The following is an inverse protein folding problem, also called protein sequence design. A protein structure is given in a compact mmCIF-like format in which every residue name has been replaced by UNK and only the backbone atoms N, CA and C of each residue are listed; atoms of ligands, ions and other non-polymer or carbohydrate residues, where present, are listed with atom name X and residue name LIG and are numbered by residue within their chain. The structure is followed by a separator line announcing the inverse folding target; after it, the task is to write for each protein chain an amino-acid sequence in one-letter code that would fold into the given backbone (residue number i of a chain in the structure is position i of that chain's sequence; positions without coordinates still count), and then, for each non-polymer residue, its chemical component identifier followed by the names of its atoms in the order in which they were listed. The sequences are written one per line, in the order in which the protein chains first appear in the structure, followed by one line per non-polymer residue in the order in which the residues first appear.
data_IF_247154429461
#
_entry.id   IF_247154429461
#
_cell.length_a   1.000
_cell.length_b   1.000
_cell.length_c   1.000
_cell.angle_alpha   90.00
_cell.angle_beta   90.00
_cell.angle_gamma   90.00
#
_symmetry.space_group_name_H-M   'P 1'
#
loop_
_entity.id
_entity.type
_entity.pdbx_description
1 polymer ?
#
# COMPACT_ATOMS: atom_id res chain seq x y z
N UNK A 1 -56.27 -15.29 19.65
CA UNK A 1 -55.60 -15.72 18.29
C UNK A 1 -55.10 -14.46 18.06
N UNK A 2 -55.75 -13.38 18.34
CA UNK A 2 -54.93 -11.77 17.79
C UNK A 2 -53.19 -11.01 18.64
N UNK A 3 -53.15 -12.02 19.44
CA UNK A 3 -52.17 -10.72 20.45
C UNK A 3 -51.10 -12.20 20.28
N UNK A 4 -50.82 -13.66 19.93
CA UNK A 4 -50.29 -14.46 19.31
C UNK A 4 -49.30 -13.86 18.27
N UNK A 5 -50.48 -13.26 17.11
CA UNK A 5 -50.32 -12.75 16.21
C UNK A 5 -49.16 -11.66 15.82
N UNK A 6 -49.53 -10.25 16.87
CA UNK A 6 -48.38 -9.16 17.41
C UNK A 6 -47.27 -9.78 17.56
N UNK A 7 -47.30 -10.72 18.59
CA UNK A 7 -45.34 -11.31 19.24
C UNK A 7 -44.82 -11.77 18.41
N UNK A 8 -45.27 -12.74 17.50
CA UNK A 8 -44.79 -13.27 16.30
C UNK A 8 -44.23 -12.06 15.14
N UNK A 9 -44.99 -11.12 14.80
CA UNK A 9 -44.54 -9.77 14.07
C UNK A 9 -43.71 -9.29 14.78
N UNK A 10 -43.59 -8.68 15.80
CA UNK A 10 -42.40 -7.55 16.81
C UNK A 10 -41.28 -8.24 16.85
N UNK A 11 -41.23 -10.21 17.05
CA UNK A 11 -39.83 -10.51 16.75
C UNK A 11 -39.52 -10.53 15.62
N UNK A 12 -39.97 -11.17 14.47
CA UNK A 12 -39.49 -10.99 13.19
C UNK A 12 -39.33 -9.34 12.71
N UNK A 13 -39.22 -8.25 13.68
CA UNK A 13 -38.70 -7.24 12.79
C UNK A 13 -37.29 -6.74 13.89
N UNK A 14 -37.66 -7.50 15.10
CA UNK A 14 -36.84 -7.38 15.87
C UNK A 14 -35.45 -8.10 15.58
N UNK A 15 -35.49 -9.45 15.23
CA UNK A 15 -34.69 -10.11 14.25
C UNK A 15 -33.91 -9.39 12.89
N UNK A 16 -34.80 -8.86 12.20
CA UNK A 16 -34.66 -8.26 11.11
C UNK A 16 -33.88 -7.08 11.24
N UNK A 17 -33.56 -6.35 12.30
CA UNK A 17 -33.03 -5.03 12.67
C UNK A 17 -31.48 -5.66 12.92
N UNK A 18 -31.24 -6.66 13.50
CA UNK A 18 -30.05 -7.15 14.36
C UNK A 18 -29.44 -7.66 12.98
N UNK A 19 -30.02 -8.28 12.09
CA UNK A 19 -29.03 -8.35 10.85
C UNK A 19 -28.51 -7.72 9.50
N UNK A 20 -29.04 -6.41 10.00
CA UNK A 20 -28.59 -5.46 9.58
C UNK A 20 -27.30 -4.29 9.83
N UNK A 21 -27.36 -4.68 11.55
CA UNK A 21 -25.95 -3.74 11.96
C UNK A 21 -24.80 -4.70 11.70
N UNK A 22 -24.70 -5.72 11.26
CA UNK A 22 -23.38 -6.63 10.56
C UNK A 22 -22.47 -6.64 9.57
N UNK A 23 -22.42 -5.50 8.76
CA UNK A 23 -21.61 -4.64 7.99
C UNK A 23 -20.84 -3.48 9.07
N UNK A 24 -20.45 -4.29 9.60
CA UNK A 24 -18.95 -3.74 10.40
C UNK A 24 -18.32 -3.81 9.16
N UNK A 25 -17.65 -2.46 8.68
CA UNK A 25 -16.03 -2.26 7.74
C UNK A 25 -15.10 -2.90 8.50
N UNK A 26 -14.53 -3.88 7.97
CA UNK A 26 -13.25 -4.82 8.89
C UNK A 26 -12.48 -3.35 8.88
N UNK A 27 -12.01 -3.01 9.77
CA UNK A 27 -10.92 -2.16 10.02
C UNK A 27 -9.64 -2.94 9.67
N UNK A 28 -8.59 -2.44 8.73
CA UNK A 28 -7.78 -3.14 8.66
C UNK A 28 -6.57 -3.54 9.91
N UNK A 29 -6.26 -4.60 10.51
CA UNK A 29 -5.81 -5.47 11.41
C UNK A 29 -4.40 -4.14 11.64
N UNK A 30 -3.80 -3.42 11.16
CA UNK A 30 -2.42 -2.68 11.14
C UNK A 30 -3.10 -1.29 10.94
N UNK A 31 -4.49 -0.85 10.59
CA UNK A 31 -4.94 1.04 10.57
C UNK A 31 -4.55 0.88 9.44
N UNK A 32 -3.96 0.58 8.53
CA UNK A 32 -3.18 0.68 7.14
C UNK A 32 -5.05 0.90 6.53
N UNK A 33 -4.87 2.15 5.78
CA UNK A 33 -6.44 2.81 5.21
C UNK A 33 -5.84 2.73 3.72
N UNK A 34 -4.77 2.53 3.59
CA UNK A 34 -4.37 2.57 2.16
C UNK A 34 -4.88 1.70 1.14
N UNK A 35 -5.13 1.92 -0.05
CA UNK A 35 -5.68 1.36 -1.03
C UNK A 35 -5.18 1.82 -2.48
N UNK A 36 -5.09 1.31 -3.94
CA UNK A 36 -4.37 1.67 -5.22
C UNK A 36 -5.06 2.78 -5.27
N UNK A 37 -6.53 3.32 -5.26
CA UNK A 37 -6.57 4.73 -5.63
C UNK A 37 -6.75 5.52 -4.18
N UNK A 38 -6.52 5.30 -2.71
CA UNK A 38 -6.54 6.45 -2.05
C UNK A 38 -5.32 6.00 -1.22
N UNK A 39 -5.06 7.29 -0.23
CA UNK A 39 -4.21 6.86 0.70
C UNK A 39 -2.70 7.46 1.18
N UNK A 40 -1.47 7.38 1.70
CA UNK A 40 -0.49 7.98 1.52
C UNK A 40 0.51 6.80 1.21
N UNK A 41 1.23 6.88 0.62
CA UNK A 41 2.68 5.98 0.72
C UNK A 41 4.06 6.58 0.45
N UNK A 42 4.47 6.50 1.41
CA UNK A 42 6.45 7.25 1.32
C UNK A 42 7.16 5.94 0.45
N UNK A 43 7.83 6.35 -0.63
CA UNK A 43 8.87 5.59 -0.99
C UNK A 43 10.22 5.87 -1.30
N UNK A 44 11.25 5.47 -1.56
CA UNK A 44 12.76 5.68 -1.60
C UNK A 44 12.81 5.78 -3.04
N UNK A 45 13.54 6.34 -3.81
CA UNK A 45 14.11 6.05 -5.35
C UNK A 45 15.59 6.85 -5.39
N UNK A 46 16.40 6.29 -6.17
CA UNK A 46 17.62 6.82 -6.70
C UNK A 46 16.96 7.78 -7.36
N UNK A 47 18.04 8.91 -7.14
CA UNK A 47 18.37 10.38 -7.47
C UNK A 47 17.81 10.42 -9.02
N UNK A 48 18.85 9.94 -9.74
CA UNK A 48 18.46 9.71 -11.05
C UNK A 48 17.52 9.26 -12.05
N UNK A 49 16.39 8.62 -10.92
CA UNK A 49 15.29 8.31 -11.39
C UNK A 49 14.19 9.44 -11.38
N UNK A 50 14.06 10.72 -10.27
CA UNK A 50 13.41 11.70 -10.19
C UNK A 50 12.80 11.95 -11.69
N UNK A 51 13.48 12.77 -12.25
CA UNK A 51 12.53 12.68 -13.73
C UNK A 51 11.27 12.31 -14.05
N UNK A 52 12.05 11.10 -14.20
CA UNK A 52 10.65 9.87 -14.72
C UNK A 52 9.18 9.36 -13.97
N UNK A 53 9.80 9.60 -12.24
CA UNK A 53 9.05 9.40 -11.32
C UNK A 53 8.17 10.87 -11.17
N UNK A 54 8.40 12.14 -10.84
CA UNK A 54 7.67 12.83 -11.40
C UNK A 54 6.58 13.01 -12.40
N UNK A 55 6.80 12.56 -13.95
CA UNK A 55 5.94 12.61 -14.68
C UNK A 55 4.92 11.49 -13.84
N UNK A 56 5.27 10.81 -13.89
CA UNK A 56 4.56 9.11 -13.14
C UNK A 56 3.36 9.71 -12.45
N UNK A 57 4.22 10.36 -11.14
CA UNK A 57 3.70 10.70 -10.02
C UNK A 57 2.53 11.78 -10.81
N UNK A 58 2.48 12.60 -11.35
CA UNK A 58 1.96 13.91 -11.83
C UNK A 58 0.32 13.08 -12.55
N UNK A 59 0.81 11.78 -13.39
CA UNK A 59 -0.17 11.22 -14.13
C UNK A 59 -1.10 10.35 -13.13
N UNK A 60 -0.52 9.75 -12.41
CA UNK A 60 -1.02 9.06 -11.25
C UNK A 60 -1.89 9.42 -9.92
N UNK A 61 -1.68 11.16 -9.36
CA UNK A 61 -2.63 11.86 -8.89
C UNK A 61 -3.60 12.09 -9.89
N UNK A 62 -3.19 12.74 -10.68
CA UNK A 62 -4.43 13.22 -11.64
C UNK A 62 -5.53 11.77 -12.04
N UNK A 63 -4.84 10.85 -11.81
CA UNK A 63 -6.26 9.64 -12.37
C UNK A 63 -6.89 9.56 -10.57
N UNK A 64 -6.02 9.63 -9.76
CA UNK A 64 -6.47 9.03 -8.19
C UNK A 64 -6.06 10.21 -7.09
N UNK A 65 -6.99 11.17 -7.36
CA UNK A 65 -6.81 12.32 -6.83
C UNK A 65 -6.79 12.10 -4.77
N UNK A 66 -7.21 11.03 -4.76
CA UNK A 66 -6.86 10.82 -3.00
C UNK A 66 -5.88 9.76 -2.43
N UNK A 67 -5.30 10.04 -3.82
CA UNK A 67 -3.36 9.07 -3.24
C UNK A 67 -2.34 10.41 -3.37
N UNK A 68 -1.99 9.86 -2.18
CA UNK A 68 -0.37 10.81 -1.91
C UNK A 68 0.56 10.33 -1.57
N UNK A 69 1.61 10.25 -3.03
CA UNK A 69 2.69 9.76 -3.70
C UNK A 69 3.76 10.62 -2.89
N UNK A 70 4.99 10.47 -1.91
CA UNK A 70 5.88 10.75 -1.23
C UNK A 70 6.93 10.33 -1.41
N UNK A 71 7.84 10.59 -2.83
CA UNK A 71 8.65 10.36 -2.81
C UNK A 71 10.11 10.92 -1.65
N UNK A 72 11.19 9.78 -1.65
CA UNK A 72 12.46 10.03 -0.72
C UNK A 72 13.47 10.45 -1.94
N UNK A 73 14.18 11.09 -2.33
CA UNK A 73 15.44 10.90 -3.81
C UNK A 73 16.15 10.94 -2.92
N UNK A 74 17.07 10.09 -2.86
CA UNK A 74 18.46 9.76 -2.36
C UNK A 74 19.48 8.45 -2.99
N UNK A 75 20.53 8.56 -2.23
CA UNK A 75 21.12 7.55 -3.11
C UNK A 75 20.83 5.87 -2.61
N UNK A 76 21.97 4.37 -3.26
CA UNK A 76 21.16 3.70 -3.30
C UNK A 76 21.73 3.22 -1.92
N UNK A 77 22.53 3.75 -1.28
CA UNK A 77 22.41 3.06 0.12
C UNK A 77 21.15 3.51 1.46
N UNK A 78 21.65 4.50 1.10
CA UNK A 78 20.08 5.57 1.79
C UNK A 78 19.42 4.91 1.88
N UNK A 79 18.85 4.43 0.71
CA UNK A 79 17.52 4.28 0.26
C UNK A 79 17.55 3.11 0.70
N UNK A 80 18.54 2.04 0.64
CA UNK A 80 18.55 0.65 1.03
C UNK A 80 18.08 0.49 2.62
N UNK A 81 18.94 1.50 3.13
CA UNK A 81 18.59 1.60 4.69
C UNK A 81 17.27 2.21 5.13
N UNK A 82 16.39 3.14 4.69
CA UNK A 82 15.27 3.06 4.45
C UNK A 82 14.55 2.42 4.69
N UNK A 83 14.63 0.98 3.44
CA UNK A 83 13.48 -0.29 3.58
C UNK A 83 13.93 -0.94 4.56
N UNK A 84 15.18 -1.43 4.74
CA UNK A 84 15.66 -1.85 6.33
C UNK A 84 15.19 -1.48 7.49
N UNK A 85 14.97 0.12 7.61
CA UNK A 85 14.70 0.28 8.64
C UNK A 85 12.90 0.56 8.75
N UNK A 86 12.12 0.01 7.80
CA UNK A 86 10.96 -0.20 7.48
C UNK A 86 10.30 1.30 7.11
N UNK A 87 11.21 2.40 7.05
CA UNK A 87 10.96 3.97 7.04
C UNK A 87 10.11 3.94 5.51
N UNK A 88 10.16 2.85 4.88
CA UNK A 88 9.75 2.77 2.98
C UNK A 88 9.46 1.33 3.21
N UNK A 89 8.15 1.17 2.21
CA UNK A 89 7.72 -0.38 1.69
C UNK A 89 8.28 -0.30 0.46
N UNK A 90 8.72 0.77 -0.67
CA UNK A 90 9.02 0.73 -1.79
C UNK A 90 10.13 1.61 -2.18
N UNK A 91 11.40 0.67 -2.92
CA UNK A 91 12.28 1.37 -3.31
C UNK A 91 12.96 1.43 -4.62
N UNK A 92 13.33 2.53 -5.54
CA UNK A 92 13.56 2.02 -6.82
C UNK A 92 14.97 2.46 -6.88
N UNK A 93 15.48 1.15 -7.41
CA UNK A 93 17.09 1.63 -7.72
C UNK A 93 17.58 1.44 -8.64
N UNK A 94 18.61 1.39 -9.46
CA UNK A 94 19.76 1.27 -10.51
C UNK A 94 20.28 -0.04 -10.56
N UNK A 95 20.22 -1.12 -9.78
CA UNK A 95 20.70 -2.30 -9.17
C UNK A 95 20.09 -2.91 -9.05
N UNK A 96 20.45 -4.25 -9.64
CA UNK A 96 19.70 -5.99 -9.01
C UNK A 96 20.23 -5.90 -7.48
N UNK A 97 19.01 -6.54 -6.71
CA UNK A 97 19.43 -6.68 -5.35
C UNK A 97 20.08 -8.21 -5.32
N UNK A 98 21.63 -7.87 -4.44
CA UNK A 98 22.75 -8.32 -3.69
C UNK A 98 21.93 -9.34 -2.89
N UNK A 99 22.87 -10.48 -3.08
CA UNK A 99 22.46 -12.05 -1.85
C UNK A 99 22.76 -10.94 -0.55
N UNK A 100 23.43 -10.66 0.00
CA UNK A 100 23.51 -9.79 0.91
C UNK A 100 22.65 -9.55 1.74
N UNK A 101 22.06 -7.76 0.81
CA UNK A 101 20.86 -7.45 1.13
C UNK A 101 19.27 -7.99 1.42
N UNK A 102 19.39 -9.00 0.28
CA UNK A 102 18.17 -10.27 0.00
C UNK A 102 18.26 -10.79 1.98
N UNK A 103 19.40 -11.09 2.16
CA UNK A 103 19.59 -11.61 3.42
C UNK A 103 19.04 -10.83 4.50
N UNK A 104 19.40 -9.81 4.45
CA UNK A 104 19.04 -8.80 5.75
C UNK A 104 17.98 -8.13 5.62
N UNK A 105 17.40 -8.35 4.36
CA UNK A 105 15.65 -7.71 4.41
C UNK A 105 14.97 -9.23 4.77
N UNK A 106 15.38 -10.35 4.67
CA UNK A 106 14.73 -11.22 5.16
C UNK A 106 14.37 -11.39 6.82
N UNK A 107 16.35 -11.24 7.10
CA UNK A 107 16.28 -10.91 8.65
C UNK A 107 15.03 -10.04 9.11
N UNK A 108 14.83 -8.85 8.91
CA UNK A 108 14.64 -7.18 9.75
C UNK A 108 13.08 -7.35 9.61
N UNK A 109 12.30 -8.09 8.34
CA UNK A 109 11.00 -8.32 7.74
C UNK A 109 10.33 -8.71 6.63
N UNK A 110 9.32 -8.54 6.14
CA UNK A 110 8.56 -9.64 5.00
C UNK A 110 9.71 -9.90 3.74
N UNK A 111 9.97 -10.91 3.23
CA UNK A 111 10.39 -11.33 2.05
C UNK A 111 10.60 -9.85 0.60
N UNK A 112 11.37 -10.03 0.27
CA UNK A 112 11.45 -8.72 -0.42
C UNK A 112 10.81 -9.37 -2.00
N UNK A 113 10.06 -8.38 -2.90
CA UNK A 113 9.25 -8.88 -4.02
C UNK A 113 10.14 -7.92 -4.64
N UNK A 114 11.49 -8.39 -5.78
CA UNK A 114 11.66 -7.60 -6.71
C UNK A 114 11.12 -7.26 -8.05
N UNK A 115 10.90 -6.33 -8.75
CA UNK A 115 10.16 -6.19 -10.31
C UNK A 115 11.09 -5.53 -11.02
N UNK A 116 11.31 -6.08 -12.08
CA UNK A 116 12.21 -5.47 -13.24
C UNK A 116 11.25 -4.03 -13.60
N UNK A 117 11.57 -2.66 -13.83
CA UNK A 117 10.42 -2.26 -14.06
C UNK A 117 11.02 -1.14 -15.49
N UNK A 118 12.10 -1.74 -16.01
CA UNK A 118 12.74 -0.72 -17.49
C UNK A 118 13.99 -1.59 -17.44
N UNK A 119 14.39 -1.52 -18.96
CA UNK A 119 16.26 -1.60 -19.17
C UNK A 119 16.65 -0.35 -20.16
N UNK A 120 17.41 -0.14 -19.40
CA UNK A 120 18.37 1.17 -19.67
C UNK A 120 19.67 0.99 -20.57
N UNK A 121 20.11 1.38 -21.86
CA UNK A 121 20.64 1.11 -23.03
C UNK A 121 21.66 2.63 -23.22
N UNK A 122 23.20 2.05 -23.19
CA UNK A 122 24.23 3.18 -23.75
C UNK A 122 24.45 2.62 -25.27
N UNK A 123 24.08 3.79 -26.35
CA UNK A 123 24.61 3.44 -27.54
C UNK A 123 25.76 4.34 -27.48
N UNK A 124 27.03 3.88 -28.35
CA UNK A 124 28.56 4.00 -28.92
C UNK A 124 28.52 4.34 -30.18
#
# INVERSE_FOLDING_TARGET
MKRTRFYITVGLMLSLGFLLSACGQKKAKDGRTDTPTSGTIKFASDESFSPIIEELLQNYQFRYPETHLLPIYTDDNKGMQLLLDQKVNLFFTSHALTKGEDAMLREKGPIPAVFPIGYDGIAF
#
